data_IF_379291078944
#
_entry.id   IF_379291078944
#
_cell.length_a   1.000
_cell.length_b   1.000
_cell.length_c   1.000
_cell.angle_alpha   90.00
_cell.angle_beta   90.00
_cell.angle_gamma   90.00
#
_symmetry.space_group_name_H-M   'P 1'
#
loop_
_entity.id
_entity.type
_entity.pdbx_description
1 polymer ?
#
# COMPACT_ATOMS: atom_id res chain seq x y z
N UNK A 1 -23.22 -2.43 18.87
CA UNK A 1 -21.90 -3.42 19.93
C UNK A 1 -22.35 -4.81 19.46
N UNK A 2 -21.11 -5.63 19.31
CA UNK A 2 -20.78 -7.15 19.23
C UNK A 2 -21.38 -7.56 20.22
N UNK A 3 -22.11 -8.79 20.58
CA UNK A 3 -22.63 -9.20 21.49
C UNK A 3 -21.01 -10.77 21.60
N UNK A 4 -20.05 -10.43 22.15
CA UNK A 4 -19.33 -11.79 22.48
C UNK A 4 -20.25 -12.49 23.75
N UNK A 5 -20.03 -14.16 22.58
CA UNK A 5 -20.53 -15.40 23.45
C UNK A 5 -19.37 -15.91 24.47
N UNK A 6 -20.12 -16.47 25.44
CA UNK A 6 -18.93 -17.04 26.45
C UNK A 6 -18.41 -18.56 25.98
N UNK A 7 -17.06 -18.82 26.29
CA UNK A 7 -15.91 -19.56 25.38
C UNK A 7 -15.61 -19.50 24.12
N UNK A 8 -16.06 -17.88 23.54
CA UNK A 8 -15.38 -17.61 21.96
C UNK A 8 -13.81 -17.48 22.43
N UNK A 9 -12.60 -17.71 21.14
CA UNK A 9 -11.23 -18.23 21.38
C UNK A 9 -10.96 -16.88 21.83
N UNK A 10 -9.90 -16.71 22.04
CA UNK A 10 -9.14 -15.08 22.34
C UNK A 10 -8.45 -14.44 21.10
N UNK A 11 -8.34 -13.53 21.01
CA UNK A 11 -7.93 -12.23 19.50
C UNK A 11 -9.16 -12.48 18.36
N UNK A 12 -10.41 -12.77 18.80
CA UNK A 12 -11.57 -13.08 17.57
C UNK A 12 -11.96 -11.48 17.91
N UNK A 13 -12.12 -10.76 16.68
CA UNK A 13 -12.54 -9.56 16.57
C UNK A 13 -13.70 -9.18 15.22
N UNK A 14 -14.60 -8.82 15.56
CA UNK A 14 -15.49 -8.58 14.30
C UNK A 14 -14.71 -7.83 13.65
N UNK A 15 -15.36 -7.58 12.23
CA UNK A 15 -14.72 -6.59 10.86
C UNK A 15 -14.85 -5.06 11.30
N UNK A 16 -16.20 -4.75 11.71
CA UNK A 16 -16.53 -3.36 12.14
C UNK A 16 -16.31 -2.87 13.26
N UNK A 17 -15.30 -3.52 14.15
CA UNK A 17 -14.57 -3.16 15.50
C UNK A 17 -13.10 -2.26 14.66
N UNK A 18 -12.81 -2.96 13.95
CA UNK A 18 -11.93 -2.14 12.74
C UNK A 18 -12.20 -0.76 12.14
N UNK A 19 -13.44 -0.88 11.91
CA UNK A 19 -13.55 0.73 11.12
C UNK A 19 -13.15 1.98 11.75
N UNK A 20 -12.86 2.56 11.23
CA UNK A 20 -12.34 4.04 11.92
C UNK A 20 -11.01 3.92 12.68
N UNK A 21 -10.51 3.24 12.73
CA UNK A 21 -8.74 3.13 13.34
C UNK A 21 -7.86 3.32 12.43
N UNK A 22 -7.17 4.36 12.75
CA UNK A 22 -6.20 4.63 12.04
C UNK A 22 -5.25 3.58 10.99
N UNK A 23 -4.91 3.68 9.85
CA UNK A 23 -3.80 2.81 9.67
C UNK A 23 -2.43 3.14 9.25
N UNK A 24 -1.50 2.70 9.79
CA UNK A 24 -0.07 2.94 10.21
C UNK A 24 0.51 2.46 9.76
N UNK A 25 2.16 2.85 9.51
CA UNK A 25 3.39 2.28 9.09
C UNK A 25 4.11 1.70 10.80
N UNK A 26 4.81 1.02 10.31
CA UNK A 26 6.09 0.41 11.79
C UNK A 26 6.54 2.06 11.98
N UNK A 27 6.86 3.08 11.66
CA UNK A 27 7.42 4.75 11.73
C UNK A 27 6.16 5.47 12.52
N UNK A 28 5.15 4.78 12.97
CA UNK A 28 3.86 5.62 12.59
C UNK A 28 3.44 6.68 12.38
N UNK A 29 3.52 6.53 10.62
CA UNK A 29 3.11 7.23 10.22
C UNK A 29 1.56 7.03 9.71
N UNK A 30 0.69 7.81 9.51
CA UNK A 30 -1.04 7.49 9.18
C UNK A 30 -1.06 7.75 7.95
N UNK A 31 -1.55 7.01 7.09
CA UNK A 31 -1.91 6.70 5.89
C UNK A 31 -3.29 7.03 5.57
N UNK A 32 -4.03 7.20 6.78
CA UNK A 32 -5.99 7.22 6.79
C UNK A 32 -6.44 6.20 7.93
N UNK A 33 -7.58 5.90 7.92
CA UNK A 33 -8.59 5.12 8.66
C UNK A 33 -9.14 3.90 7.51
N UNK A 34 -9.24 2.60 8.34
CA UNK A 34 -10.21 1.61 7.93
C UNK A 34 -11.49 2.21 7.85
N UNK A 35 -12.10 1.99 6.55
CA UNK A 35 -13.36 2.34 5.83
C UNK A 35 -14.20 0.58 6.13
N UNK A 36 -13.61 -0.15 5.17
CA UNK A 36 -13.84 -1.96 4.91
C UNK A 36 -12.73 -2.32 4.96
N UNK A 37 -12.78 -3.73 5.72
CA UNK A 37 -12.51 -5.00 5.64
C UNK A 37 -13.27 -5.78 4.63
N UNK A 38 -11.99 -6.43 3.72
CA UNK A 38 -12.53 -7.33 2.71
C UNK A 38 -12.30 -8.74 2.97
N UNK A 39 -13.06 -9.64 2.78
CA UNK A 39 -13.19 -11.46 3.44
C UNK A 39 -13.02 -11.69 1.43
N UNK A 40 -12.39 -12.61 1.77
CA UNK A 40 -12.67 -13.53 0.08
C UNK A 40 -13.87 -14.54 0.73
N UNK A 41 -14.44 -14.67 -0.38
CA UNK A 41 -15.36 -15.54 -0.61
C UNK A 41 -15.18 -16.73 -0.60
N UNK A 42 -13.91 -17.18 -1.04
CA UNK A 42 -13.93 -18.52 -1.16
C UNK A 42 -12.66 -19.35 -0.30
N UNK A 43 -11.92 -18.56 0.31
CA UNK A 43 -10.95 -18.45 1.34
C UNK A 43 -11.27 -18.45 2.32
N UNK A 44 -12.61 -17.64 2.78
CA UNK A 44 -12.71 -17.23 3.83
C UNK A 44 -11.46 -16.31 5.00
N UNK A 45 -10.27 -15.92 4.41
CA UNK A 45 -9.59 -15.09 4.89
C UNK A 45 -9.61 -13.33 4.38
N UNK A 46 -8.87 -12.77 5.55
CA UNK A 46 -9.04 -11.22 4.74
C UNK A 46 -7.78 -10.85 3.31
N UNK A 47 -8.84 -10.19 2.44
CA UNK A 47 -8.35 -10.06 1.65
C UNK A 47 -7.46 -8.57 1.17
N UNK A 48 -7.95 -7.79 2.43
CA UNK A 48 -7.30 -6.34 2.01
C UNK A 48 -8.14 -5.17 2.90
N UNK A 49 -8.06 -4.57 3.01
CA UNK A 49 -8.39 -2.91 3.57
C UNK A 49 -8.75 -1.73 2.32
N UNK A 50 -10.03 -1.53 2.36
CA UNK A 50 -10.31 0.09 1.74
C UNK A 50 -9.83 1.00 3.04
N UNK A 51 -8.98 2.19 2.66
CA UNK A 51 -8.56 2.75 3.33
C UNK A 51 -9.13 4.40 3.25
N UNK A 52 -9.53 5.00 4.09
CA UNK A 52 -9.94 6.58 3.82
C UNK A 52 -9.23 7.40 4.17
N UNK A 53 -8.44 8.34 3.31
CA UNK A 53 -7.52 9.47 3.08
C UNK A 53 -8.12 10.87 3.71
N UNK A 54 -9.73 11.03 3.54
CA UNK A 54 -9.83 12.26 3.62
C UNK A 54 -10.44 13.05 2.30
N UNK A 55 -10.94 14.02 2.09
CA UNK A 55 -11.63 14.65 1.00
C UNK A 55 -11.89 13.82 0.03
N UNK A 56 -12.72 12.82 0.33
CA UNK A 56 -13.33 11.50 -0.30
C UNK A 56 -12.47 10.58 -1.20
N UNK A 57 -11.30 10.59 -0.80
CA UNK A 57 -10.22 9.85 -1.63
C UNK A 57 -10.00 8.42 -0.80
N UNK A 58 -10.65 7.47 -1.84
CA UNK A 58 -10.97 5.79 -0.85
C UNK A 58 -9.47 5.21 -1.60
N UNK A 59 -8.67 4.12 -1.30
CA UNK A 59 -7.80 3.68 -1.57
C UNK A 59 -7.68 1.99 -1.12
N UNK A 60 -7.48 1.04 -2.37
CA UNK A 60 -7.87 -0.25 -1.56
C UNK A 60 -6.19 -0.65 -1.12
N UNK A 61 -5.92 -1.26 -0.66
CA UNK A 61 -4.60 -1.59 0.43
C UNK A 61 -4.57 -3.56 0.26
N UNK A 62 -4.46 -4.36 -0.81
CA UNK A 62 -3.99 -5.82 -0.45
C UNK A 62 -3.39 -6.14 0.53
N UNK A 63 -3.74 -7.54 1.23
CA UNK A 63 -3.38 -8.41 2.36
C UNK A 63 -1.93 -8.18 2.60
N UNK A 64 -1.16 -8.08 1.41
CA UNK A 64 0.55 -8.15 1.06
C UNK A 64 0.81 -6.68 2.16
N UNK A 65 0.11 -5.76 2.23
CA UNK A 65 0.54 -4.41 2.69
C UNK A 65 0.23 -4.77 4.12
N UNK A 66 -0.53 -5.85 4.74
CA UNK A 66 -1.20 -5.43 6.29
C UNK A 66 -0.01 -6.45 7.14
N UNK A 67 0.49 -5.91 8.16
CA UNK A 67 1.30 -6.86 9.33
C UNK A 67 0.06 -7.14 9.90
N UNK A 68 -0.28 -6.42 10.79
CA UNK A 68 -1.84 -7.00 11.65
C UNK A 68 -2.53 -6.34 12.16
N UNK A 69 -3.79 -6.70 12.28
CA UNK A 69 -4.88 -5.88 13.34
C UNK A 69 -4.34 -5.65 14.96
N UNK A 70 -4.70 -4.71 15.05
CA UNK A 70 -4.81 -4.14 16.60
C UNK A 70 -5.25 -3.70 17.17
N UNK A 71 -5.33 -3.31 18.43
CA UNK A 71 -7.08 -2.81 19.30
C UNK A 71 -6.76 -1.22 18.74
N UNK A 72 -5.56 -0.49 18.77
CA UNK A 72 -5.87 1.09 18.11
C UNK A 72 -5.78 1.04 16.82
N UNK A 73 -4.75 0.26 16.13
CA UNK A 73 -4.64 0.79 14.93
C UNK A 73 -4.83 -0.43 13.60
N UNK A 74 -4.70 -0.36 12.20
CA UNK A 74 -4.43 -0.86 11.26
C UNK A 74 -2.73 -0.91 11.09
N UNK A 75 -1.90 -1.97 11.39
CA UNK A 75 -0.55 -2.10 11.05
C UNK A 75 -0.11 -2.40 9.19
N UNK A 76 0.42 -1.82 8.97
CA UNK A 76 1.08 -2.03 8.12
C UNK A 76 2.60 -2.45 7.71
N UNK A 77 2.65 -3.79 6.81
CA UNK A 77 4.13 -4.27 6.83
C UNK A 77 4.88 -3.51 5.39
N UNK A 78 4.31 -2.95 4.59
CA UNK A 78 4.51 -2.17 3.58
C UNK A 78 3.98 -1.02 3.09
N UNK A 79 4.70 0.33 3.60
CA UNK A 79 3.85 1.48 3.46
C UNK A 79 3.00 1.84 1.85
N UNK A 80 2.35 2.14 1.47
CA UNK A 80 1.66 3.33 0.77
C UNK A 80 2.88 3.64 -0.44
N UNK A 81 3.21 3.70 -1.78
CA UNK A 81 4.14 4.56 -2.58
C UNK A 81 3.10 6.01 -2.23
N UNK A 82 3.97 7.00 -2.10
CA UNK A 82 3.46 8.27 -2.65
C UNK A 82 4.64 9.15 -3.26
N UNK A 83 3.86 9.66 -3.88
CA UNK A 83 4.38 11.08 -4.92
C UNK A 83 5.70 11.82 -4.46
N UNK A 84 6.27 12.13 -4.87
CA UNK A 84 8.07 12.71 -4.68
C UNK A 84 9.34 11.44 -3.80
N UNK A 85 8.24 10.58 -3.19
CA UNK A 85 9.53 9.45 -2.80
C UNK A 85 10.81 9.29 -3.81
N UNK A 86 12.39 9.01 -3.54
CA UNK A 86 13.14 8.92 -4.65
C UNK A 86 13.07 7.37 -4.96
N UNK A 87 13.42 7.08 -5.72
CA UNK A 87 13.54 6.00 -6.75
C UNK A 87 15.09 5.26 -7.04
N UNK A 88 15.33 4.07 -6.50
CA UNK A 88 16.52 3.83 -6.71
C UNK A 88 16.46 2.30 -7.27
N UNK A 89 17.84 1.66 -8.40
CA UNK A 89 17.77 0.53 -8.77
C UNK A 89 18.01 -0.50 -7.70
N UNK A 90 18.30 -1.57 -8.12
CA UNK A 90 18.64 -2.73 -7.23
C UNK A 90 20.19 -2.76 -6.60
N UNK A 91 20.95 -1.96 -7.03
CA UNK A 91 22.34 -1.59 -6.46
C UNK A 91 22.62 -0.08 -5.68
N UNK A 92 21.35 0.38 -4.89
CA UNK A 92 20.83 1.47 -4.65
C UNK A 92 21.44 2.93 -5.28
N UNK A 93 21.60 2.65 -6.99
CA UNK A 93 21.83 3.60 -7.44
C UNK A 93 20.87 4.66 -7.67
N UNK A 94 20.66 6.01 -7.76
CA UNK A 94 19.54 7.12 -8.34
C UNK A 94 19.11 6.86 -9.46
N UNK A 95 17.70 6.81 -9.88
CA UNK A 95 17.28 6.67 -10.72
C UNK A 95 16.07 7.73 -10.74
N UNK A 96 15.70 8.16 -9.93
CA UNK A 96 14.80 9.75 -9.82
C UNK A 96 13.76 9.59 -8.44
N UNK A 97 12.73 9.71 -9.13
CA UNK A 97 11.42 10.52 -8.01
C UNK A 97 9.80 10.32 -8.40
N UNK A 98 9.29 9.53 -7.63
CA UNK A 98 8.02 9.25 -8.64
C UNK A 98 7.20 10.43 -8.48
N UNK A 99 6.99 10.88 -9.99
CA UNK A 99 6.25 12.24 -10.30
C UNK A 99 4.65 12.01 -10.32
N UNK A 100 4.02 11.02 -10.67
CA UNK A 100 2.55 10.69 -10.89
C UNK A 100 2.38 8.97 -10.15
N UNK A 101 1.59 8.48 -9.58
CA UNK A 101 0.91 7.38 -9.13
C UNK A 101 -0.16 7.28 -10.01
N UNK A 102 -0.29 6.16 -10.44
CA UNK A 102 -1.10 5.81 -11.42
C UNK A 102 -2.27 4.77 -10.67
N UNK A 103 -3.85 4.05 -11.02
CA UNK A 103 -4.48 3.41 -9.70
C UNK A 103 -5.22 3.30 -10.92
N UNK A 104 -5.73 2.18 -10.52
CA UNK A 104 -6.84 1.01 -10.96
C UNK A 104 -8.17 1.86 -11.05
N UNK A 105 -9.03 2.24 -12.14
CA UNK A 105 -9.87 3.35 -11.72
C UNK A 105 -11.04 2.74 -11.13
N UNK A 106 -11.51 1.70 -10.93
CA UNK A 106 -12.03 0.70 -9.65
C UNK A 106 -12.13 1.14 -8.89
N UNK A 107 -10.68 0.54 -8.00
CA UNK A 107 -10.31 -0.27 -6.73
C UNK A 107 -9.33 0.91 -6.40
N UNK A 108 -8.59 1.83 -7.07
CA UNK A 108 -7.90 3.32 -6.58
C UNK A 108 -6.63 2.20 -6.12
N UNK A 109 -6.12 0.72 -6.09
CA UNK A 109 -5.28 0.13 -5.81
C UNK A 109 -4.17 0.49 -7.08
N UNK A 110 -2.57 1.08 -6.63
CA UNK A 110 -1.83 1.34 -7.28
C UNK A 110 -0.92 0.50 -8.51
N UNK A 111 -1.25 0.69 -9.42
CA UNK A 111 -0.47 -0.42 -11.03
C UNK A 111 0.56 0.74 -11.15
N UNK A 112 1.08 1.59 -11.40
CA UNK A 112 2.06 2.11 -12.28
C UNK A 112 2.51 3.02 -10.95
N UNK A 113 3.81 3.48 -11.60
CA UNK A 113 4.73 4.90 -11.02
C UNK A 113 5.25 5.41 -12.11
N UNK A 114 5.17 6.61 -11.91
CA UNK A 114 5.37 7.60 -13.43
C UNK A 114 6.85 8.23 -12.90
N UNK A 115 7.96 7.99 -13.28
CA UNK A 115 9.29 8.25 -13.18
C UNK A 115 9.56 9.12 -14.08
N UNK A 116 10.31 10.33 -14.40
CA UNK A 116 10.86 11.58 -15.43
C UNK A 116 12.21 11.23 -15.42
N UNK A 117 12.54 10.95 -16.83
CA UNK A 117 13.73 10.45 -17.49
C UNK A 117 14.28 11.77 -17.75
N UNK A 118 13.46 12.60 -18.06
CA UNK A 118 14.41 14.26 -19.26
C UNK A 118 13.15 15.14 -18.89
N UNK A 119 13.15 16.27 -19.83
CA UNK A 119 12.23 17.21 -19.75
C UNK A 119 10.93 16.87 -20.75
N UNK A 120 10.99 15.78 -21.23
CA UNK A 120 9.52 15.23 -22.04
C UNK A 120 9.52 13.89 -21.89
N UNK A 121 10.29 13.23 -21.62
CA UNK A 121 9.90 11.46 -21.21
C UNK A 121 9.93 11.19 -19.82
N UNK A 122 9.22 10.32 -19.69
CA UNK A 122 8.87 9.89 -18.30
C UNK A 122 8.64 8.08 -19.22
N UNK A 123 8.71 7.24 -17.44
CA UNK A 123 8.49 6.04 -17.81
C UNK A 123 7.36 5.30 -16.96
N UNK A 124 6.58 4.61 -17.14
CA UNK A 124 6.30 3.62 -15.93
C UNK A 124 6.26 2.51 -15.51
N UNK A 125 6.23 2.52 -14.72
CA UNK A 125 6.92 0.94 -13.88
C UNK A 125 5.92 0.52 -13.02
N UNK A 126 5.68 -0.92 -13.06
CA UNK A 126 4.76 -1.39 -12.50
C UNK A 126 4.84 -1.71 -11.09
N UNK A 127 4.06 -1.94 -10.39
CA UNK A 127 4.11 -2.15 -8.60
C UNK A 127 4.82 -3.25 -8.74
N UNK A 128 4.51 -4.18 -10.00
CA UNK A 128 5.51 -5.77 -9.90
C UNK A 128 7.03 -5.31 -9.74
N UNK A 129 7.65 -4.60 -10.65
CA UNK A 129 9.14 -4.40 -10.78
C UNK A 129 9.43 -3.58 -9.89
N UNK A 130 8.52 -3.05 -8.42
CA UNK A 130 9.33 -2.61 -7.12
C UNK A 130 9.43 -3.94 -5.98
N UNK A 131 10.76 -3.81 -5.87
CA UNK A 131 11.33 -4.90 -5.28
C UNK A 131 11.02 -4.44 -3.55
N UNK A 132 11.39 -3.27 -3.45
CA UNK A 132 11.14 -2.70 -1.66
C UNK A 132 11.01 -1.35 -1.79
N UNK A 133 9.90 -0.96 -0.91
CA UNK A 133 9.33 0.19 -0.53
C UNK A 133 9.41 0.88 0.97
N UNK A 134 9.98 1.81 1.40
CA UNK A 134 10.33 2.26 2.58
C UNK A 134 10.84 3.79 2.45
N UNK A 135 11.99 4.78 3.04
CA UNK A 135 12.14 5.54 2.88
C UNK A 135 12.78 5.81 1.44
N UNK A 136 12.90 4.61 0.35
CA UNK A 136 13.13 4.73 -1.48
C UNK A 136 12.37 3.68 -1.59
N UNK A 137 12.28 3.78 -2.82
CA UNK A 137 11.61 2.68 -3.75
C UNK A 137 12.42 2.03 -4.39
N UNK A 138 12.84 0.96 -4.62
CA UNK A 138 13.70 0.09 -4.98
C UNK A 138 13.16 -0.88 -5.81
N UNK A 139 13.45 -0.75 -7.33
CA UNK A 139 13.63 -1.48 -8.37
C UNK A 139 14.12 -2.73 -8.42
N UNK A 140 13.27 -3.64 -8.63
CA UNK A 140 13.66 -5.13 -8.97
C UNK A 140 15.39 -5.00 -9.87
N UNK A 141 15.55 -3.96 -10.55
CA UNK A 141 16.54 -3.98 -11.80
C UNK A 141 17.37 -3.00 -11.88
N UNK A 142 18.32 -2.98 -12.99
CA UNK A 142 19.09 -1.81 -12.50
C UNK A 142 19.47 -0.76 -13.07
N UNK A 143 19.81 0.78 -13.09
CA UNK A 143 19.64 2.00 -14.03
C UNK A 143 19.77 1.08 -15.53
N UNK A 144 20.76 0.41 -16.00
CA UNK A 144 21.11 0.22 -16.94
C UNK A 144 19.91 -0.14 -17.55
N UNK A 145 19.35 -1.59 -17.07
CA UNK A 145 18.03 -2.05 -17.75
C UNK A 145 17.11 -0.88 -18.07
N UNK A 146 16.52 -0.54 -16.64
CA UNK A 146 16.20 1.06 -16.36
C UNK A 146 15.71 2.04 -18.14
N UNK A 147 17.13 2.27 -17.87
CA UNK A 147 17.19 3.14 -19.38
C UNK A 147 16.74 2.06 -21.03
N UNK A 148 17.27 1.25 -20.93
CA UNK A 148 16.53 0.30 -22.04
C UNK A 148 14.87 0.27 -21.91
N UNK A 149 13.56 0.15 -20.94
CA UNK A 149 12.57 0.56 -20.65
C UNK A 149 12.28 1.60 -22.16
N UNK A 150 10.93 0.48 -22.64
CA UNK A 150 10.06 1.72 -23.51
C UNK A 150 9.45 2.34 -23.43
#
# INVERSE_FOLDING_TARGET
>A
MSTRLEGMPEHLKTADEFRGKPVVDREGIRYGKVKHIHINSDTLSVAGVTVHQGFHKDYYLSNDSIDKFTEKTLLLSTPPIRVGVQVVDIDGTKIGKVKKLHRHPDTNELEYIEIPTGLLHKKLISKSDIWGIGEKIILNFTKKEFSKLE
#
